data_IF_254169809127
#
_entry.id   IF_254169809127
#
_cell.length_a   1.000
_cell.length_b   1.000
_cell.length_c   1.000
_cell.angle_alpha   90.00
_cell.angle_beta   90.00
_cell.angle_gamma   90.00
#
_symmetry.space_group_name_H-M   'P 1'
#
loop_
_entity.id
_entity.type
_entity.pdbx_description
1 polymer ?
#
# COMPACT_ATOMS: atom_id res chain seq x y z
N UNK A 1 -48.25 -70.88 33.85
CA UNK A 1 -47.74 -69.65 34.06
C UNK A 1 -46.90 -69.32 33.06
N UNK A 2 -47.20 -68.65 31.86
CA UNK A 2 -45.77 -68.40 30.95
C UNK A 2 -45.52 -67.26 30.68
N UNK A 3 -44.20 -66.82 31.09
CA UNK A 3 -44.08 -65.30 31.40
C UNK A 3 -43.36 -65.10 29.57
N UNK A 4 -43.77 -64.07 29.19
CA UNK A 4 -43.68 -63.34 27.95
C UNK A 4 -42.52 -62.53 28.31
N UNK A 5 -41.13 -62.56 27.95
CA UNK A 5 -40.59 -61.12 27.72
C UNK A 5 -40.68 -60.79 26.28
N UNK A 6 -40.50 -59.12 26.43
CA UNK A 6 -40.76 -58.62 25.76
C UNK A 6 -39.50 -58.05 25.17
N UNK A 7 -38.19 -58.40 24.40
CA UNK A 7 -37.46 -57.60 23.76
C UNK A 7 -37.85 -56.50 22.98
N UNK A 8 -37.16 -55.57 23.94
CA UNK A 8 -37.33 -54.16 23.32
C UNK A 8 -35.84 -53.89 22.43
N UNK A 9 -35.50 -53.83 20.98
CA UNK A 9 -34.53 -53.34 20.54
C UNK A 9 -34.49 -51.80 20.53
N UNK A 10 -33.47 -51.23 20.81
CA UNK A 10 -33.01 -49.84 21.04
C UNK A 10 -32.58 -49.57 20.04
N UNK A 11 -32.99 -48.91 18.60
CA UNK A 11 -32.44 -48.44 17.67
C UNK A 11 -31.64 -47.11 17.72
N UNK A 12 -30.24 -47.45 18.02
CA UNK A 12 -29.21 -46.38 18.17
C UNK A 12 -29.22 -45.44 16.92
N UNK A 13 -29.79 -44.47 17.31
CA UNK A 13 -30.22 -43.63 15.68
C UNK A 13 -28.56 -42.68 15.87
N UNK A 14 -27.57 -43.19 15.50
CA UNK A 14 -26.70 -42.36 15.15
C UNK A 14 -27.06 -40.99 14.32
N UNK A 15 -27.27 -39.99 14.84
CA UNK A 15 -27.69 -38.62 14.42
C UNK A 15 -25.93 -37.90 13.47
N UNK A 16 -25.21 -38.60 12.69
CA UNK A 16 -24.40 -37.94 11.90
C UNK A 16 -24.68 -36.32 11.95
N UNK A 17 -24.18 -35.84 12.80
CA UNK A 17 -24.31 -34.05 13.08
C UNK A 17 -23.38 -33.60 11.40
N UNK A 18 -24.36 -33.27 10.53
CA UNK A 18 -23.72 -32.83 9.64
C UNK A 18 -23.85 -31.42 9.47
N UNK A 19 -22.59 -30.90 10.19
CA UNK A 19 -22.09 -29.56 10.00
C UNK A 19 -21.66 -29.28 9.11
N UNK A 20 -22.47 -28.45 8.11
CA UNK A 20 -22.28 -27.73 6.86
C UNK A 20 -21.32 -26.45 7.65
N UNK A 21 -20.15 -27.11 6.56
CA UNK A 21 -18.64 -25.96 6.31
C UNK A 21 -19.58 -24.47 5.69
N UNK A 22 -20.09 -23.81 6.89
CA UNK A 22 -20.19 -22.54 6.65
C UNK A 22 -18.93 -21.90 6.06
N UNK A 23 -19.36 -21.95 4.80
CA UNK A 23 -18.43 -21.27 3.24
C UNK A 23 -18.52 -19.76 3.77
N UNK A 24 -17.41 -19.24 3.86
CA UNK A 24 -17.47 -17.52 4.37
C UNK A 24 -16.95 -17.29 2.87
N UNK A 25 -18.11 -16.62 1.86
CA UNK A 25 -18.31 -16.57 0.52
C UNK A 25 -17.79 -15.14 1.19
N UNK A 26 -16.41 -14.64 0.80
CA UNK A 26 -16.18 -12.87 0.45
C UNK A 26 -16.96 -12.30 -0.91
N UNK A 27 -18.38 -12.37 -1.05
CA UNK A 27 -19.24 -11.77 -1.62
C UNK A 27 -18.75 -10.50 -2.34
N UNK A 28 -18.07 -9.58 -1.88
CA UNK A 28 -17.10 -8.51 -2.96
C UNK A 28 -15.67 -8.06 -2.14
N UNK A 29 -14.51 -7.75 -3.40
CA UNK A 29 -13.45 -7.63 -2.28
C UNK A 29 -13.20 -6.81 -1.17
N UNK A 30 -12.44 -7.06 -0.75
CA UNK A 30 -12.58 -6.09 0.16
C UNK A 30 -11.46 -4.64 0.25
N UNK A 31 -12.17 -3.58 0.54
CA UNK A 31 -11.70 -2.21 0.27
C UNK A 31 -10.07 -2.16 0.98
N UNK A 32 -9.17 -2.01 -0.21
CA UNK A 32 -7.84 -2.07 0.02
C UNK A 32 -7.66 -0.35 0.97
N UNK A 33 -6.69 -0.42 2.26
CA UNK A 33 -6.99 0.95 2.49
C UNK A 33 -6.30 1.97 2.18
N UNK A 34 -6.66 2.97 2.51
CA UNK A 34 -6.07 4.13 1.62
C UNK A 34 -6.56 4.32 0.20
N UNK A 35 -7.29 3.58 -0.59
CA UNK A 35 -7.14 3.51 -1.69
C UNK A 35 -8.94 4.03 -1.93
N UNK A 36 -9.09 4.57 -3.07
CA UNK A 36 -9.65 4.75 -4.24
C UNK A 36 -10.38 3.83 -5.43
N UNK A 37 -10.78 2.96 -5.64
CA UNK A 37 -11.73 2.08 -6.64
C UNK A 37 -11.77 2.99 -7.93
N UNK A 38 -10.49 3.11 -8.73
CA UNK A 38 -11.20 3.64 -9.89
C UNK A 38 -11.67 3.00 -11.52
N UNK A 39 -11.77 1.40 -11.33
CA UNK A 39 -11.78 1.06 -13.12
C UNK A 39 -11.55 -0.60 -12.61
N UNK A 40 -12.14 -1.43 -12.93
CA UNK A 40 -11.94 -2.78 -13.72
C UNK A 40 -11.23 -3.52 -12.60
N UNK A 41 -11.57 -3.68 -11.06
CA UNK A 41 -10.68 -4.34 -10.39
C UNK A 41 -9.18 -3.63 -9.43
N UNK A 42 -9.03 -2.11 -9.69
CA UNK A 42 -8.15 -1.28 -9.82
C UNK A 42 -8.27 -0.53 -8.70
N UNK A 43 -7.67 -0.24 -7.50
CA UNK A 43 -7.75 0.40 -6.65
C UNK A 43 -6.46 1.25 -6.59
N UNK A 44 -5.96 2.59 -6.23
CA UNK A 44 -5.13 2.92 -6.44
C UNK A 44 -5.25 4.18 -4.97
N UNK A 45 -3.93 4.38 -4.18
CA UNK A 45 -3.88 5.16 -2.88
C UNK A 45 -4.46 6.65 -3.42
N UNK A 46 -5.08 6.99 -2.68
CA UNK A 46 -5.76 8.65 -2.30
C UNK A 46 -4.42 9.44 -2.84
N UNK A 47 -3.94 9.47 -2.19
CA UNK A 47 -1.84 10.17 -2.26
C UNK A 47 -0.72 9.53 -1.95
N UNK A 48 -0.10 10.41 -2.16
CA UNK A 48 1.83 9.25 -2.00
C UNK A 48 2.12 9.47 -0.54
N UNK A 49 2.76 7.47 -1.00
CA UNK A 49 3.10 7.35 0.35
C UNK A 49 3.76 8.08 1.40
N UNK A 50 3.20 8.29 2.76
CA UNK A 50 3.95 9.42 3.31
C UNK A 50 4.90 8.73 4.29
N UNK A 51 5.56 9.23 5.35
CA UNK A 51 7.00 9.64 5.86
C UNK A 51 6.28 8.58 6.83
N UNK A 52 4.79 8.71 7.69
CA UNK A 52 4.58 7.79 9.18
C UNK A 52 4.23 6.59 8.14
N UNK A 53 3.74 6.39 7.08
CA UNK A 53 3.48 4.94 6.08
C UNK A 53 4.97 4.67 6.21
N UNK A 54 6.28 5.21 5.93
CA UNK A 54 7.12 4.86 5.80
C UNK A 54 8.10 4.36 6.51
N UNK A 55 7.42 5.08 7.78
CA UNK A 55 8.05 4.48 8.88
C UNK A 55 7.45 3.85 9.55
N UNK A 56 6.58 2.93 9.32
CA UNK A 56 5.79 1.65 10.34
C UNK A 56 6.17 1.12 9.28
N UNK A 57 6.84 0.91 7.77
CA UNK A 57 7.30 0.01 7.28
C UNK A 57 9.24 -0.30 8.23
N UNK A 58 9.41 0.90 8.12
CA UNK A 58 10.78 1.06 8.87
C UNK A 58 10.61 -0.35 10.45
N UNK A 59 10.06 0.68 11.40
CA UNK A 59 9.31 -0.33 12.51
C UNK A 59 8.84 -1.45 12.27
N UNK A 60 8.30 -1.94 11.74
CA UNK A 60 8.31 -2.97 11.08
C UNK A 60 9.28 -3.93 10.93
N UNK A 61 10.60 -3.49 10.39
CA UNK A 61 11.32 -4.32 9.72
C UNK A 61 12.42 -4.37 10.75
N UNK A 62 12.19 -3.16 11.79
CA UNK A 62 13.39 -3.37 12.88
C UNK A 62 12.80 -4.65 14.01
N UNK A 63 12.09 -4.38 13.87
CA UNK A 63 11.15 -5.28 15.29
C UNK A 63 10.88 -6.48 14.85
N UNK A 64 10.73 -7.05 13.34
CA UNK A 64 10.21 -8.20 13.33
C UNK A 64 11.82 -9.27 12.78
N UNK A 65 12.29 -8.52 13.01
CA UNK A 65 13.84 -9.33 12.11
C UNK A 65 14.47 -9.41 13.13
N UNK A 66 15.24 -10.32 13.52
CA UNK A 66 16.47 -10.24 14.57
C UNK A 66 17.69 -9.71 13.96
N UNK A 67 18.08 -9.84 12.69
CA UNK A 67 18.88 -9.06 11.97
C UNK A 67 18.33 -7.63 11.43
N UNK A 68 19.00 -6.61 11.45
CA UNK A 68 18.93 -5.10 10.97
C UNK A 68 19.15 -4.84 9.57
N UNK A 69 19.61 -6.18 9.00
CA UNK A 69 20.11 -5.59 7.48
C UNK A 69 18.78 -5.51 6.69
N UNK A 70 17.72 -5.99 6.92
CA UNK A 70 16.33 -5.42 6.42
C UNK A 70 15.90 -3.80 6.25
N UNK A 71 15.88 -3.59 7.16
CA UNK A 71 15.84 -2.29 7.86
C UNK A 71 16.56 -1.71 7.68
N UNK A 72 18.26 -1.51 7.39
CA UNK A 72 19.15 -0.83 7.08
C UNK A 72 19.00 -0.65 5.69
N UNK A 73 19.15 -1.70 4.84
CA UNK A 73 18.69 -1.53 3.44
C UNK A 73 17.43 -1.08 2.24
N UNK A 74 16.41 -0.89 3.88
CA UNK A 74 15.19 0.29 3.36
C UNK A 74 15.19 1.07 3.76
N UNK A 75 16.11 1.76 4.39
CA UNK A 75 16.55 3.02 5.07
C UNK A 75 16.71 4.08 3.79
N UNK A 76 15.63 5.32 3.60
CA UNK A 76 15.66 6.63 2.85
C UNK A 76 17.25 7.42 2.69
N UNK A 77 17.85 7.35 1.53
CA UNK A 77 18.84 7.90 1.28
C UNK A 77 18.35 9.86 1.76
N UNK A 78 18.79 10.33 2.88
CA UNK A 78 18.43 11.60 3.31
C UNK A 78 19.20 12.65 2.60
N UNK A 79 20.70 12.36 1.68
CA UNK A 79 21.50 12.66 1.97
C UNK A 79 20.60 13.86 0.45
N UNK A 80 20.29 13.19 -0.36
CA UNK A 80 19.17 13.84 -1.35
C UNK A 80 18.58 15.21 -1.00
N UNK A 81 18.34 15.76 -0.08
CA UNK A 81 18.24 16.92 0.56
C UNK A 81 19.32 18.06 0.09
N UNK A 82 20.54 17.33 1.10
CA UNK A 82 21.62 18.63 0.94
C UNK A 82 22.42 18.49 -0.48
N UNK A 83 22.13 17.16 -0.87
CA UNK A 83 22.64 17.64 -2.36
C UNK A 83 21.76 18.25 -3.41
N UNK A 84 20.43 18.55 -3.16
CA UNK A 84 19.92 19.19 -4.09
C UNK A 84 20.07 20.54 -3.93
N UNK A 85 20.13 21.19 -2.72
CA UNK A 85 20.37 22.78 -2.36
C UNK A 85 20.59 22.25 -0.55
N UNK A 86 21.86 22.83 -0.80
CA UNK A 86 22.33 23.18 0.93
C UNK A 86 21.33 23.84 2.01
N UNK A 87 20.21 24.86 1.17
CA UNK A 87 19.63 25.10 2.24
C UNK A 87 18.36 24.43 2.55
N UNK A 88 18.61 23.12 2.17
CA UNK A 88 17.66 21.85 2.69
C UNK A 88 18.20 21.17 3.31
N UNK A 89 19.65 21.60 4.20
CA UNK A 89 20.34 20.99 5.03
C UNK A 89 19.71 20.39 6.20
N UNK A 90 18.77 21.18 6.64
CA UNK A 90 18.07 20.85 7.53
C UNK A 90 17.25 19.61 7.35
N UNK A 91 16.51 19.24 6.03
CA UNK A 91 15.61 18.39 6.32
C UNK A 91 16.33 16.98 6.06
N UNK A 92 17.69 17.07 6.07
CA UNK A 92 18.72 15.71 6.19
C UNK A 92 18.15 14.65 7.29
N UNK A 93 17.99 15.74 8.77
CA UNK A 93 17.76 15.26 9.85
C UNK A 93 16.18 14.70 10.49
N UNK A 94 15.40 16.12 9.78
CA UNK A 94 14.21 16.32 10.10
C UNK A 94 13.07 15.69 9.35
N UNK A 95 13.51 16.03 7.76
CA UNK A 95 11.97 15.40 6.93
C UNK A 95 11.33 13.94 7.06
N UNK A 96 12.28 12.89 7.48
CA UNK A 96 11.69 11.39 7.12
C UNK A 96 11.07 11.44 9.11
N UNK A 97 11.54 11.86 10.06
CA UNK A 97 11.73 11.76 11.11
C UNK A 97 10.80 12.44 12.76
N UNK A 98 10.75 13.90 12.11
CA UNK A 98 9.76 14.95 12.70
C UNK A 98 8.16 14.77 12.44
N UNK A 99 7.01 15.04 13.63
CA UNK A 99 6.02 14.84 13.10
C UNK A 99 5.41 15.61 12.75
N UNK A 100 6.04 17.23 12.42
CA UNK A 100 5.71 18.05 11.18
C UNK A 100 5.59 17.85 9.66
N UNK A 101 6.52 16.53 9.62
CA UNK A 101 6.39 16.03 8.25
C UNK A 101 5.88 14.26 7.79
N UNK A 102 4.64 13.98 9.11
CA UNK A 102 4.06 12.53 8.73
C UNK A 102 3.64 12.48 7.52
N UNK A 103 2.72 13.52 7.59
CA UNK A 103 1.75 13.44 5.91
C UNK A 103 2.51 13.86 4.79
N UNK A 104 3.60 14.10 4.64
CA UNK A 104 4.56 14.92 3.99
C UNK A 104 4.91 13.48 3.11
N UNK A 105 5.21 13.28 1.69
CA UNK A 105 5.35 12.38 0.77
C UNK A 105 6.92 11.35 1.11
N UNK A 106 6.94 10.47 1.65
CA UNK A 106 8.51 10.23 1.80
C UNK A 106 9.36 9.78 0.34
N UNK A 107 10.40 10.45 0.51
CA UNK A 107 11.26 10.96 -0.43
C UNK A 107 12.59 10.13 0.09
N UNK A 108 13.41 10.04 -1.25
CA UNK A 108 14.82 10.17 -0.87
C UNK A 108 15.15 8.05 -0.93
N UNK A 109 13.97 7.76 -1.92
CA UNK A 109 13.62 6.19 -1.86
C UNK A 109 13.73 5.58 -3.39
N UNK A 110 14.82 4.87 -3.18
CA UNK A 110 14.86 3.72 -4.79
C UNK A 110 13.70 2.94 -4.99
N UNK A 111 13.55 2.91 -6.48
CA UNK A 111 12.80 2.31 -6.54
C UNK A 111 12.58 0.47 -6.12
N UNK A 112 13.24 -0.06 -5.80
CA UNK A 112 13.91 -1.13 -5.41
C UNK A 112 13.38 -1.22 -3.88
N UNK A 113 13.60 -0.10 -2.90
CA UNK A 113 13.16 0.24 -1.94
C UNK A 113 11.24 0.31 -1.50
N UNK A 114 11.12 1.03 -2.66
CA UNK A 114 9.80 1.09 -2.93
C UNK A 114 8.76 -0.26 -3.04
N UNK A 115 9.82 -0.83 -4.29
CA UNK A 115 8.85 -2.63 -4.51
C UNK A 115 8.86 -3.26 -3.05
N UNK A 116 9.96 -3.26 -2.53
CA UNK A 116 9.88 -3.83 -1.38
C UNK A 116 9.11 -3.75 -0.21
N UNK A 117 8.85 -2.15 -0.29
CA UNK A 117 7.88 -1.59 0.73
C UNK A 117 5.87 -1.96 0.33
N UNK A 118 6.02 -2.45 -1.10
CA UNK A 118 4.68 -2.78 -1.35
C UNK A 118 4.26 -3.85 -1.35
N UNK A 119 5.64 -4.77 -1.39
CA UNK A 119 5.28 -6.42 -1.51
C UNK A 119 5.08 -6.43 0.61
N UNK A 120 5.56 -5.72 1.10
CA UNK A 120 5.66 -5.41 2.74
C UNK A 120 3.96 -5.33 3.05
N UNK A 121 3.58 -4.12 2.10
CA UNK A 121 2.30 -3.45 2.42
C UNK A 121 1.34 -4.53 1.99
N UNK A 122 1.10 -5.33 0.76
CA UNK A 122 0.81 -6.65 0.40
C UNK A 122 0.20 -7.83 1.27
N UNK A 123 1.28 -8.16 2.16
CA UNK A 123 1.72 -9.20 3.16
C UNK A 123 0.55 -8.24 4.38
N UNK A 124 0.96 -7.29 4.90
CA UNK A 124 -0.07 -6.50 6.00
C UNK A 124 -1.44 -6.42 6.19
N UNK A 125 -1.99 -5.58 4.99
CA UNK A 125 -2.85 -5.67 4.51
C UNK A 125 -3.67 -7.12 4.12
N UNK A 126 -3.36 -8.20 3.82
CA UNK A 126 -3.51 -9.56 3.93
C UNK A 126 -3.52 -10.42 5.51
N UNK A 127 -2.95 -9.98 6.22
CA UNK A 127 -2.53 -10.40 7.38
C UNK A 127 -4.31 -9.74 8.25
N UNK A 128 -3.95 -8.02 8.47
CA UNK A 128 -5.42 -7.69 8.35
C UNK A 128 -6.37 -7.87 8.35
N UNK A 129 -6.68 -8.31 7.21
CA UNK A 129 -7.23 -8.64 6.73
C UNK A 129 -8.10 -10.12 7.13
N UNK A 130 -6.67 -10.89 7.11
CA UNK A 130 -7.41 -12.35 7.97
C UNK A 130 -7.77 -12.15 9.60
N UNK A 131 -7.08 -11.76 10.11
CA UNK A 131 -7.52 -11.21 11.25
C UNK A 131 -8.56 -10.46 11.57
N UNK A 132 -9.33 -9.82 10.77
CA UNK A 132 -10.43 -8.99 10.91
C UNK A 132 -11.76 -10.05 11.24
N UNK A 133 -11.14 -10.70 9.91
CA UNK A 133 -12.34 -12.37 9.81
C UNK A 133 -11.88 -13.31 10.93
N UNK A 134 -11.14 -12.99 11.84
CA UNK A 134 -11.01 -14.39 12.73
C UNK A 134 -10.34 -15.30 11.69
N UNK A 135 -9.40 -15.58 11.03
CA UNK A 135 -9.12 -16.77 10.37
C UNK A 135 -7.97 -17.25 10.77
N UNK A 136 -6.95 -15.81 11.28
CA UNK A 136 -5.77 -16.13 11.55
C UNK A 136 -5.91 -15.38 13.14
N UNK A 137 -4.98 -15.89 14.24
CA UNK A 137 -4.84 -15.09 15.53
C UNK A 137 -3.95 -14.12 15.10
N UNK A 138 -3.61 -12.65 15.48
CA UNK A 138 -2.72 -11.17 15.42
C UNK A 138 -1.74 -12.24 15.93
N UNK A 139 -0.45 -12.17 15.62
CA UNK A 139 1.01 -12.53 16.12
C UNK A 139 1.38 -11.44 16.75
N UNK A 140 1.34 -10.59 18.20
CA UNK A 140 2.50 -9.94 18.42
C UNK A 140 3.52 -9.90 18.41
N UNK A 141 3.77 -10.44 18.26
CA UNK A 141 5.86 -11.19 19.40
C UNK A 141 6.27 -11.83 18.09
N UNK A 142 5.90 -12.14 16.75
CA UNK A 142 6.31 -12.99 15.66
C UNK A 142 7.75 -12.58 15.26
N UNK A 143 9.11 -13.27 15.18
CA UNK A 143 10.12 -13.13 15.00
C UNK A 143 10.58 -14.19 13.15
N UNK A 144 11.30 -13.47 12.24
CA UNK A 144 12.24 -14.13 11.38
C UNK A 144 11.11 -14.49 10.68
N UNK A 145 11.54 -16.01 10.96
CA UNK A 145 10.86 -17.33 10.25
C UNK A 145 8.97 -16.70 10.34
N UNK A 146 8.90 -16.77 11.62
CA UNK A 146 7.27 -16.78 11.95
C UNK A 146 6.06 -15.39 11.49
N UNK A 147 6.86 -14.72 10.71
CA UNK A 147 6.55 -13.66 10.46
C UNK A 147 5.30 -13.68 9.18
N UNK A 148 4.29 -13.37 9.12
CA UNK A 148 3.47 -13.71 8.13
C UNK A 148 3.95 -13.23 6.55
N UNK A 149 3.49 -14.02 5.70
CA UNK A 149 3.94 -13.41 4.28
C UNK A 149 2.74 -14.04 3.71
N UNK A 150 1.85 -14.05 2.78
CA UNK A 150 1.30 -14.09 1.68
C UNK A 150 1.35 -16.09 1.30
N UNK A 151 2.93 -15.64 1.13
CA UNK A 151 3.35 -17.20 0.47
C UNK A 151 3.02 -17.93 1.97
N UNK A 152 3.25 -18.12 2.66
CA UNK A 152 3.36 -18.79 3.63
C UNK A 152 2.09 -19.34 4.02
N UNK A 153 1.02 -18.36 4.32
CA UNK A 153 -0.07 -18.38 4.40
C UNK A 153 -0.66 -19.53 3.56
N UNK A 154 -0.98 -19.36 1.94
CA UNK A 154 -1.05 -20.26 1.06
C UNK A 154 -0.31 -21.69 1.03
N UNK A 155 0.85 -21.77 1.36
CA UNK A 155 1.43 -23.19 1.44
C UNK A 155 1.49 -23.54 2.66
N UNK A 156 0.45 -23.23 3.70
CA UNK A 156 0.15 -24.00 4.83
C UNK A 156 1.62 -24.39 5.86
N UNK A 157 2.35 -23.32 5.55
CA UNK A 157 3.44 -23.06 6.32
C UNK A 157 3.34 -22.11 7.43
N UNK A 158 2.52 -21.34 7.79
CA UNK A 158 2.00 -19.95 8.44
C UNK A 158 0.95 -21.00 10.39
N UNK A 159 1.64 -21.71 10.75
CA UNK A 159 1.56 -22.76 11.73
C UNK A 159 0.44 -22.33 12.48
N UNK A 160 -0.04 -21.11 12.51
CA UNK A 160 -1.32 -20.24 13.70
C UNK A 160 -2.68 -20.26 12.90
N UNK A 161 -2.95 -21.28 12.32
CA UNK A 161 -4.07 -21.49 11.12
C UNK A 161 -5.68 -21.90 12.05
N UNK A 162 -6.56 -21.24 11.96
CA UNK A 162 -8.32 -21.72 11.39
C UNK A 162 -8.84 -21.45 10.49
N UNK A 163 -9.37 -22.39 9.41
CA UNK A 163 -9.72 -22.68 9.28
C UNK A 163 -9.71 -21.99 7.51
N UNK A 164 -8.59 -22.01 6.90
CA UNK A 164 -7.94 -21.49 5.80
C UNK A 164 -8.32 -21.79 3.99
N UNK A 165 -9.19 -23.06 4.05
CA UNK A 165 -9.35 -23.82 2.96
C UNK A 165 -10.48 -22.47 2.22
N UNK A 166 -11.64 -21.50 2.62
CA UNK A 166 -12.23 -20.78 2.17
C UNK A 166 -11.93 -19.49 1.57
N UNK A 167 -10.53 -19.14 1.75
CA UNK A 167 -9.66 -18.00 0.90
C UNK A 167 -8.86 -18.32 -0.41
N UNK A 168 -9.58 -17.67 -0.94
CA UNK A 168 -8.57 -17.94 -2.41
C UNK A 168 -8.29 -16.60 -3.35
N UNK A 169 -8.31 -15.59 -2.37
CA UNK A 169 -7.70 -14.50 -2.99
C UNK A 169 -6.98 -13.73 -1.84
N UNK A 170 -5.68 -12.36 -2.67
CA UNK A 170 -5.07 -12.32 -1.86
C UNK A 170 -4.83 -10.54 -2.29
N UNK A 171 -4.56 -9.50 -1.60
CA UNK A 171 -4.15 -8.05 -2.24
C UNK A 171 -2.73 -7.87 -2.73
N UNK A 172 -2.61 -7.89 -4.26
CA UNK A 172 -1.42 -7.72 -4.62
C UNK A 172 -1.17 -5.95 -4.74
N UNK A 173 -0.70 -5.38 -3.65
CA UNK A 173 -0.27 -4.42 -3.85
C UNK A 173 1.13 -3.78 -4.93
N UNK A 174 1.08 -3.00 -5.90
CA UNK A 174 2.48 -3.20 -6.81
C UNK A 174 2.83 -1.29 -6.89
N UNK A 175 3.76 -1.03 -7.64
CA UNK A 175 3.89 0.38 -8.11
C UNK A 175 3.35 0.10 -9.53
N UNK A 176 2.68 1.65 -9.59
CA UNK A 176 1.91 1.37 -11.52
C UNK A 176 2.40 1.14 -12.13
N UNK A 177 1.39 0.50 -13.34
CA UNK A 177 1.82 0.32 -14.91
C UNK A 177 1.48 2.53 -15.45
N UNK A 178 2.57 2.08 -16.42
CA UNK A 178 2.01 3.62 -17.20
C UNK A 178 0.34 3.51 -17.24
N UNK A 179 -0.02 2.73 -17.49
CA UNK A 179 -1.38 2.45 -17.88
C UNK A 179 -2.40 2.51 -17.37
N UNK A 180 -2.06 2.20 -15.46
CA UNK A 180 -2.77 2.01 -14.57
C UNK A 180 -2.47 3.68 -13.97
N UNK A 181 -1.37 4.17 -14.24
CA UNK A 181 -1.30 5.68 -13.52
C UNK A 181 -1.82 6.63 -14.57
N UNK A 182 -1.93 6.66 -16.12
CA UNK A 182 -3.03 7.06 -17.06
C UNK A 182 -4.59 7.09 -16.76
N UNK A 183 -4.52 5.70 -16.21
CA UNK A 183 -6.08 5.31 -16.00
C UNK A 183 -7.00 6.15 -14.41
N UNK A 184 -5.53 6.41 -13.75
CA UNK A 184 -5.79 7.44 -12.58
C UNK A 184 -6.02 8.91 -12.62
N UNK A 185 -5.40 9.03 -13.76
CA UNK A 185 -5.02 10.73 -13.79
C UNK A 185 -6.71 10.65 -14.71
N UNK A 186 -7.12 10.37 -15.42
CA UNK A 186 -8.18 10.27 -16.33
C UNK A 186 -9.44 10.37 -15.31
N UNK A 187 -9.21 9.46 -14.38
CA UNK A 187 -10.08 9.15 -13.27
C UNK A 187 -10.38 10.23 -12.16
N UNK A 188 -9.15 11.10 -12.42
CA UNK A 188 -9.11 12.15 -11.35
C UNK A 188 -9.38 13.68 -11.85
N UNK A 189 -9.27 14.09 -13.01
CA UNK A 189 -9.65 14.54 -14.23
C UNK A 189 -11.35 14.89 -14.22
N UNK A 190 -11.68 13.71 -14.18
CA UNK A 190 -13.13 13.35 -14.74
C UNK A 190 -14.21 13.75 -13.18
N UNK A 191 -13.88 13.39 -12.30
CA UNK A 191 -13.82 13.40 -10.86
C UNK A 191 -13.77 15.29 -10.43
N UNK A 192 -12.59 15.53 -10.89
CA UNK A 192 -12.67 17.20 -10.68
C UNK A 192 -13.63 18.33 -11.43
N UNK A 193 -13.55 18.23 -12.62
CA UNK A 193 -14.86 18.69 -13.42
C UNK A 193 -16.58 18.78 -12.36
N UNK A 194 -16.31 17.96 -11.74
CA UNK A 194 -17.73 17.32 -10.95
C UNK A 194 -17.83 18.16 -9.47
N UNK A 195 -16.32 18.55 -9.26
CA UNK A 195 -16.18 18.92 -7.56
C UNK A 195 -16.36 20.26 -7.88
N UNK A 196 -16.61 21.00 -6.66
CA UNK A 196 -16.05 22.30 -6.12
C UNK A 196 -15.21 22.14 -5.61
N UNK A 197 -14.55 21.26 -5.49
CA UNK A 197 -12.84 21.36 -4.83
C UNK A 197 -12.09 21.79 -6.24
N UNK A 198 -10.97 22.49 -6.00
CA UNK A 198 -10.58 23.42 -6.96
C UNK A 198 -8.80 22.48 -7.26
N UNK A 199 -8.76 20.98 -7.46
CA UNK A 199 -8.05 19.94 -7.20
C UNK A 199 -6.83 20.43 -8.23
N UNK A 200 -7.34 20.88 -9.55
CA UNK A 200 -6.44 21.26 -10.58
C UNK A 200 -5.38 22.51 -10.31
N UNK A 201 -5.81 23.33 -9.53
CA UNK A 201 -4.92 24.74 -9.46
C UNK A 201 -4.10 24.54 -8.86
N UNK A 202 -3.82 23.68 -7.40
CA UNK A 202 -2.94 23.30 -6.91
C UNK A 202 -1.81 22.83 -7.36
N UNK A 203 -1.57 22.48 -8.46
CA UNK A 203 -0.37 21.80 -8.49
C UNK A 203 0.67 22.43 -8.16
N UNK A 204 1.72 21.67 -7.11
CA UNK A 204 2.94 22.31 -6.17
C UNK A 204 4.03 21.97 -7.61
N UNK A 205 4.52 22.75 -8.14
CA UNK A 205 6.02 22.85 -9.03
C UNK A 205 6.71 24.47 -9.06
N UNK A 206 7.61 24.16 -9.56
CA UNK A 206 9.00 24.66 -9.48
C UNK A 206 8.50 26.39 -8.57
N UNK A 207 9.05 26.94 -8.01
CA UNK A 207 9.36 28.44 -8.29
C UNK A 207 10.94 28.45 -8.12
N UNK A 208 11.10 29.58 -8.73
CA UNK A 208 12.68 30.18 -9.21
C UNK A 208 13.52 30.64 -7.90
N UNK A 209 14.19 30.06 -6.90
CA UNK A 209 14.73 30.72 -6.06
C UNK A 209 14.45 30.36 -4.71
N UNK A 210 13.13 28.96 -4.11
CA UNK A 210 12.90 28.59 -3.38
C UNK A 210 13.90 28.82 -1.69
N UNK A 211 15.03 28.65 -1.74
CA UNK A 211 16.01 29.29 -0.33
C UNK A 211 15.93 30.93 -0.70
N UNK A 212 15.88 31.54 -1.94
CA UNK A 212 15.34 33.18 -2.27
C UNK A 212 14.45 33.53 -1.21
N UNK A 213 13.19 32.74 -2.11
CA UNK A 213 12.15 33.35 -1.76
C UNK A 213 11.65 32.93 0.06
N UNK A 214 12.62 32.40 1.00
CA UNK A 214 12.72 32.32 2.43
C UNK A 214 11.51 31.24 2.23
N UNK A 215 10.60 30.53 1.59
CA UNK A 215 9.68 29.76 1.63
C UNK A 215 9.89 28.21 2.59
N UNK A 216 8.85 28.25 3.46
CA UNK A 216 9.38 27.08 4.69
C UNK A 216 9.38 25.32 3.41
N UNK A 217 10.08 24.75 3.37
CA UNK A 217 9.95 23.25 3.14
C UNK A 217 8.50 22.71 3.35
N UNK A 218 7.86 23.07 4.41
CA UNK A 218 6.60 22.47 4.51
C UNK A 218 5.62 23.09 3.50
N UNK A 219 5.99 24.45 2.81
CA UNK A 219 4.85 24.97 2.11
C UNK A 219 4.86 24.16 0.99
N UNK A 220 6.13 23.38 0.30
CA UNK A 220 6.39 22.67 -0.83
C UNK A 220 5.57 21.49 -1.33
N UNK A 221 5.00 20.81 -0.33
CA UNK A 221 4.58 19.45 -0.36
C UNK A 221 3.09 19.07 0.99
N UNK A 222 2.32 19.83 1.16
CA UNK A 222 1.26 19.76 1.60
C UNK A 222 0.17 19.21 1.46
N UNK A 223 -0.39 18.06 2.10
CA UNK A 223 -1.16 17.30 1.67
C UNK A 223 -2.82 18.33 1.98
N UNK A 224 -3.26 18.49 0.74
CA UNK A 224 -4.41 18.97 0.67
C UNK A 224 -5.79 18.28 0.77
N UNK A 225 -6.32 18.00 1.35
CA UNK A 225 -7.35 17.80 1.58
C UNK A 225 -8.99 18.05 0.93
N UNK A 226 -9.65 17.71 0.24
CA UNK A 226 -11.06 18.90 -0.28
C UNK A 226 -12.11 17.48 0.07
N UNK A 227 -13.24 18.08 1.37
CA UNK A 227 -14.24 17.61 1.89
C UNK A 227 -15.36 17.59 1.18
N UNK A 228 -15.30 16.24 0.23
CA UNK A 228 -16.86 15.97 -0.59
C UNK A 228 -17.06 15.00 -0.60
N UNK A 229 -17.78 14.62 -0.87
CA UNK A 229 -18.71 13.51 -1.23
C UNK A 229 -18.00 12.60 -2.31
N UNK A 230 -17.40 13.27 -2.93
CA UNK A 230 -16.90 12.45 -4.17
C UNK A 230 -15.47 11.49 -3.90
N UNK A 231 -15.03 10.68 -4.34
CA UNK A 231 -13.75 9.92 -4.16
C UNK A 231 -12.60 10.85 -5.13
N UNK A 232 -11.89 11.44 -4.40
CA UNK A 232 -10.68 12.17 -4.87
C UNK A 232 -9.05 11.19 -5.05
N UNK A 233 -8.66 11.47 -5.61
CA UNK A 233 -7.23 11.34 -6.16
C UNK A 233 -6.14 12.77 -5.94
N UNK A 234 -5.22 13.41 -5.15
CA UNK A 234 -5.00 13.85 -4.66
C UNK A 234 -3.36 13.79 -5.49
N UNK A 235 -3.21 15.05 -5.69
CA UNK A 235 -1.22 15.08 -6.38
C UNK A 235 -0.78 14.25 -7.14
N UNK A 236 -1.35 13.67 -8.36
CA UNK A 236 -1.02 13.15 -9.28
C UNK A 236 -0.50 14.00 -10.21
N UNK A 237 -0.51 15.51 -10.29
CA UNK A 237 0.35 16.74 -10.76
C UNK A 237 1.15 17.51 -9.65
N UNK A 238 2.40 17.36 -10.12
CA UNK A 238 2.84 17.94 -9.12
C UNK A 238 3.51 17.52 -7.62
N UNK A 239 3.72 18.23 -6.96
CA UNK A 239 4.11 17.80 -5.73
C UNK A 239 5.56 16.44 -6.03
N UNK A 240 5.63 15.44 -5.64
CA UNK A 240 6.44 14.71 -5.81
C UNK A 240 6.07 13.65 -7.25
N UNK A 241 7.35 13.29 -8.14
CA UNK A 241 7.16 12.23 -9.19
C UNK A 241 7.34 11.00 -8.51
N UNK A 242 6.58 10.00 -9.32
CA UNK A 242 5.80 8.90 -8.37
C UNK A 242 6.31 7.38 -9.76
N UNK A 243 7.70 6.88 -8.56
CA UNK A 243 7.96 5.70 -9.01
C UNK A 243 7.02 4.67 -9.77
N UNK A 244 7.28 4.64 -11.55
CA UNK A 244 6.00 3.80 -11.93
C UNK A 244 7.04 2.50 -12.25
N UNK A 245 6.03 1.64 -12.77
CA UNK A 245 6.70 -0.45 -12.89
C UNK A 245 8.21 0.25 -14.10
N UNK A 246 9.45 -0.63 -13.49
CA UNK A 246 10.66 -0.71 -14.57
C UNK A 246 11.56 0.66 -13.94
N UNK A 247 11.03 1.32 -13.05
CA UNK A 247 12.06 2.19 -12.16
C UNK A 247 12.85 2.81 -13.07
N UNK A 248 13.34 3.06 -14.44
CA UNK A 248 13.45 4.29 -14.99
C UNK A 248 13.09 5.47 -15.25
N UNK A 249 11.91 5.47 -14.73
CA UNK A 249 11.29 6.89 -15.27
C UNK A 249 9.98 7.16 -13.85
N UNK A 250 9.31 8.23 -13.41
CA UNK A 250 8.31 8.58 -12.76
C UNK A 250 7.17 8.98 -13.15
N UNK A 251 6.27 9.38 -12.73
CA UNK A 251 4.75 9.94 -13.46
C UNK A 251 4.64 11.45 -12.16
N UNK A 252 3.82 12.18 -12.75
CA UNK A 252 2.91 13.21 -12.64
C UNK A 252 3.95 14.55 -12.37
N UNK A 253 4.94 14.24 -12.74
CA UNK A 253 6.20 15.24 -12.11
C UNK A 253 5.99 16.05 -10.71
N UNK A 254 7.11 17.21 -10.56
CA UNK A 254 7.12 17.23 -8.89
C UNK A 254 7.39 18.86 -9.11
N UNK A 255 7.52 19.49 -7.38
CA UNK A 255 7.65 20.57 -7.26
C UNK A 255 9.09 21.14 -7.73
N UNK A 256 10.23 19.99 -8.53
CA UNK A 256 11.18 20.73 -9.15
C UNK A 256 10.68 21.28 -10.34
N UNK A 257 9.68 20.43 -11.20
CA UNK A 257 9.33 20.58 -12.42
C UNK A 257 8.60 21.55 -12.81
N UNK A 258 8.57 22.98 -14.07
CA UNK A 258 8.09 23.69 -14.11
C UNK A 258 6.15 23.29 -14.71
N UNK A 259 5.96 24.11 -13.91
CA UNK A 259 4.16 23.73 -14.48
C UNK A 259 3.71 23.71 -15.93
N UNK A 260 4.88 24.18 -17.24
CA UNK A 260 4.57 24.20 -18.21
C UNK A 260 5.41 22.73 -18.27
N UNK A 261 5.77 21.86 -18.11
CA UNK A 261 6.43 20.29 -18.23
C UNK A 261 5.52 19.42 -17.61
N UNK A 262 4.66 19.35 -16.78
CA UNK A 262 3.61 18.96 -15.60
C UNK A 262 2.87 19.14 -16.34
N UNK A 263 2.46 19.90 -17.29
CA UNK A 263 0.92 19.91 -18.23
C UNK A 263 1.24 19.47 -19.36
N UNK A 264 2.84 19.27 -20.15
CA UNK A 264 2.60 18.60 -21.54
C UNK A 264 3.42 17.45 -21.25
N UNK A 265 3.83 16.80 -20.42
CA UNK A 265 4.84 15.29 -19.81
C UNK A 265 3.74 14.92 -18.71
N UNK A 266 3.37 13.41 -19.15
CA UNK A 266 3.11 12.74 -17.71
C UNK A 266 4.07 11.74 -17.04
N UNK A 267 4.94 11.43 -18.08
CA UNK A 267 6.73 10.32 -16.97
C UNK A 267 7.63 11.54 -17.61
N UNK A 268 8.84 11.52 -16.31
CA UNK A 268 9.66 11.91 -16.47
C UNK A 268 10.91 10.92 -15.98
N UNK A 269 12.18 10.96 -16.63
CA UNK A 269 12.96 10.13 -16.12
C UNK A 269 13.62 10.38 -14.84
N UNK A 270 13.75 9.08 -14.32
CA UNK A 270 14.10 9.06 -12.87
C UNK A 270 15.00 7.50 -12.71
N UNK A 271 15.90 7.35 -12.27
CA UNK A 271 17.01 6.56 -12.31
C UNK A 271 17.46 6.00 -10.53
N UNK A 272 17.65 7.02 -9.98
CA UNK A 272 18.19 6.78 -8.23
C UNK A 272 17.20 7.54 -7.72
N UNK A 273 17.05 7.52 -6.34
CA UNK A 273 16.35 8.27 -5.40
C UNK A 273 16.76 9.34 -5.12
N UNK A 274 15.71 10.51 -5.23
CA UNK A 274 16.16 11.99 -5.34
C UNK A 274 14.54 12.79 -4.35
N UNK A 275 15.05 14.28 -3.87
CA UNK A 275 14.62 14.55 -3.54
C UNK A 275 13.08 15.09 -3.73
N UNK A 276 12.84 14.84 -4.95
CA UNK A 276 11.60 15.21 -5.29
C UNK A 276 10.82 14.14 -6.28
N UNK A 277 11.64 12.63 -5.97
CA UNK A 277 11.12 11.16 -6.00
C UNK A 277 10.49 10.31 -5.43
N UNK A 278 8.60 10.45 -5.25
CA UNK A 278 8.33 9.29 -4.05
C UNK A 278 7.51 8.37 -4.48
N UNK A 279 6.39 7.43 -4.02
CA UNK A 279 5.42 6.95 -4.64
C UNK A 279 4.22 7.35 -4.66
N UNK A 280 3.51 6.37 -5.40
CA UNK A 280 1.99 5.56 -4.69
C UNK A 280 1.64 4.63 -5.15
N UNK A 281 1.37 3.57 -4.28
CA UNK A 281 0.51 2.43 -4.93
C UNK A 281 -0.87 1.66 -5.67
N UNK A 282 -0.85 0.79 -6.30
CA UNK A 282 -2.17 -0.05 -6.78
C UNK A 282 -2.33 -0.90 -6.09
N UNK A 283 -3.79 -1.59 -6.43
CA UNK A 283 -3.79 -1.98 -5.56
C UNK A 283 -5.16 -3.45 -6.46
N UNK A 284 -4.49 -4.90 -6.73
CA UNK A 284 -5.20 -5.62 -7.41
C UNK A 284 -5.83 -6.37 -6.34
N UNK A 285 -7.28 -7.41 -5.83
CA UNK A 285 -7.36 -8.50 -5.37
C UNK A 285 -6.76 -9.83 -6.58
N UNK A 286 -6.22 -10.78 -6.17
CA UNK A 286 -5.81 -11.94 -7.36
C UNK A 286 -5.73 -13.19 -6.65
N UNK A 287 -6.91 -13.81 -7.55
CA UNK A 287 -7.08 -15.11 -7.39
C UNK A 287 -5.40 -16.31 -6.70
N UNK A 288 -5.15 -16.96 -5.93
CA UNK A 288 -4.32 -17.66 -5.63
C UNK A 288 -4.77 -19.28 -6.60
N UNK A 289 -3.65 -18.95 -7.75
CA UNK A 289 -2.80 -20.33 -8.59
C UNK A 289 -2.30 -21.18 -7.49
N UNK A 290 -3.27 -22.41 -6.99
CA UNK A 290 -2.25 -23.63 -6.48
C UNK A 290 -1.76 -24.08 -7.79
N UNK A 291 -0.03 -23.72 -8.00
CA UNK A 291 0.26 -24.72 -9.07
C UNK A 291 -0.24 -26.47 -8.61
N UNK A 292 -1.12 -26.72 -9.95
CA UNK A 292 -1.12 -28.43 -9.44
C UNK A 292 0.17 -29.14 -9.58
N UNK A 293 1.15 -29.10 -8.10
CA UNK A 293 2.10 -30.42 -8.72
C UNK A 293 1.51 -31.80 -9.30
N UNK A 294 2.04 -31.35 -10.43
CA UNK A 294 1.86 -32.61 -11.32
C UNK A 294 2.60 -33.93 -10.60
N UNK A 295 2.69 -34.90 -10.49
CA UNK A 295 2.62 -36.14 -9.86
C UNK A 295 3.85 -36.69 -10.70
#
# INVERSE_FOLDING_TARGET
MIKRYIFISFCYIFCFSCTSKKYIVVETNPIAPNTVYISNGLYIDKNEVSNINYREYLFYLEHRYSDNTLHKMALPDTLVWAYYDTCFSTMVFDYLRTPEFNDYPAVGISYEQAMNYTKWRSDRVMEMFLATKNIIQPVPESKDDENFSIQKFFAKDYKKYVNADTISIYPEYSLPTKEEWETAIFFHEENAKNSSCNLLKNIRYASNDWCKAGINPIDIVNPEECRTNIKHLYHLKGNVCEWIEGGKMCAGGSWVNSLSDIQKSTFFSAKKPEVWVGFRNTCKWKKWERKNSTQ
#
